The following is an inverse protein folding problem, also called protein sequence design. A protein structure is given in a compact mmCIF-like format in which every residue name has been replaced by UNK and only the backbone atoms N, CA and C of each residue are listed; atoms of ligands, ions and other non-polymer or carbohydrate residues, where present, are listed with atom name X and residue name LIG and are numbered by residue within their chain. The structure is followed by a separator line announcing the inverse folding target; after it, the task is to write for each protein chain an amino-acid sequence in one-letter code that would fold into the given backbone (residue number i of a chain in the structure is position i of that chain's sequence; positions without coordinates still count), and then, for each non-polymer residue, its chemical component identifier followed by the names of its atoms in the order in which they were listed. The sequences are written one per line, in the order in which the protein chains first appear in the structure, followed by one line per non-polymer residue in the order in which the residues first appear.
data_IF_188886492125
#
_entry.id   IF_188886492125
#
_cell.length_a   1.000
_cell.length_b   1.000
_cell.length_c   1.000
_cell.angle_alpha   90.00
_cell.angle_beta   90.00
_cell.angle_gamma   90.00
#
_symmetry.space_group_name_H-M   'P 1'
#
loop_
_entity.id
_entity.type
_entity.pdbx_description
1 polymer ?
#
# COMPACT_ATOMS: atom_id res chain seq x y z
N UNK A 1 32.47 -3.50 -8.55
CA UNK A 1 32.42 -3.47 -7.01
C UNK A 1 31.56 -3.90 -5.40
N UNK A 2 32.09 -4.61 -4.96
CA UNK A 2 31.76 -4.83 -3.97
C UNK A 2 30.62 -4.14 -2.89
N UNK A 3 29.70 -4.64 -2.56
CA UNK A 3 28.35 -4.03 -1.98
C UNK A 3 29.38 -3.27 0.04
N UNK A 4 28.67 -2.04 -0.40
CA UNK A 4 29.15 -1.54 0.81
C UNK A 4 28.62 -1.95 1.79
N UNK A 5 28.80 -0.95 3.36
CA UNK A 5 27.91 -0.94 4.68
C UNK A 5 26.72 -0.13 4.16
N UNK A 6 26.77 0.78 3.78
CA UNK A 6 25.67 1.54 3.32
C UNK A 6 24.76 1.09 2.30
N UNK A 7 25.38 -0.01 1.26
CA UNK A 7 24.33 -0.96 0.29
C UNK A 7 23.21 -1.38 1.03
N UNK A 8 23.93 -2.60 2.29
CA UNK A 8 23.47 -3.44 2.61
C UNK A 8 22.40 -2.76 3.81
N UNK A 9 22.77 -1.41 4.43
CA UNK A 9 21.72 -0.51 5.24
C UNK A 9 20.77 -0.45 4.39
N UNK A 10 21.16 0.13 3.13
CA UNK A 10 19.91 0.58 2.48
C UNK A 10 18.70 -0.33 1.49
N UNK A 11 19.27 -1.56 1.53
CA UNK A 11 18.61 -2.81 0.83
C UNK A 11 17.56 -2.96 2.48
N UNK A 12 18.36 -3.52 3.81
CA UNK A 12 17.55 -3.65 5.10
C UNK A 12 16.45 -2.71 5.10
N UNK A 13 16.85 -1.75 5.03
CA UNK A 13 15.85 -0.68 5.36
C UNK A 13 15.08 -0.55 4.43
N UNK A 14 14.85 -0.87 2.95
CA UNK A 14 13.94 -0.95 1.86
C UNK A 14 12.70 -2.48 2.67
N UNK A 15 13.93 -3.20 2.80
CA UNK A 15 13.12 -4.90 2.92
C UNK A 15 12.27 -4.74 4.50
N UNK A 16 12.77 -3.63 5.11
CA UNK A 16 11.97 -3.41 6.47
C UNK A 16 10.52 -2.74 6.21
N UNK A 17 11.10 -1.69 5.56
CA UNK A 17 9.58 -0.77 5.08
C UNK A 17 8.87 -1.37 4.42
N UNK A 18 9.19 -2.34 3.20
CA UNK A 18 8.35 -2.66 2.03
C UNK A 18 7.24 -3.86 3.36
N UNK A 19 7.90 -4.84 3.76
CA UNK A 19 7.12 -5.83 4.81
C UNK A 19 6.44 -5.13 5.96
N UNK A 20 6.28 -3.66 6.29
CA UNK A 20 6.08 -3.78 7.15
C UNK A 20 4.77 -2.82 6.62
N UNK A 21 4.82 -2.22 6.18
CA UNK A 21 3.95 -1.85 4.64
C UNK A 21 3.06 -2.78 4.31
N UNK A 22 3.29 -3.74 3.82
CA UNK A 22 2.61 -5.07 2.67
C UNK A 22 1.78 -5.93 4.14
N UNK A 23 2.50 -5.87 5.49
CA UNK A 23 1.30 -6.81 6.59
C UNK A 23 0.49 -5.63 6.88
N UNK A 24 0.43 -4.54 7.23
CA UNK A 24 -0.54 -3.63 7.50
C UNK A 24 -1.76 -3.63 6.05
N UNK A 25 -1.11 -3.43 5.05
CA UNK A 25 -2.00 -3.67 3.81
C UNK A 25 -2.57 -5.12 3.84
N UNK A 26 -1.89 -6.30 4.28
CA UNK A 26 -2.94 -7.26 4.22
C UNK A 26 -3.74 -7.32 5.51
N UNK A 27 -3.89 -6.57 6.65
CA UNK A 27 -4.58 -6.80 7.55
C UNK A 27 -5.79 -5.45 7.46
N UNK A 28 -5.50 -4.70 6.66
CA UNK A 28 -6.29 -3.64 6.20
C UNK A 28 -7.20 -3.62 5.14
N UNK A 29 -6.50 -4.01 4.28
CA UNK A 29 -7.08 -3.76 2.71
C UNK A 29 -7.49 -5.67 2.45
N UNK A 30 -7.10 -6.62 3.10
CA UNK A 30 -7.94 -8.17 2.63
C UNK A 30 -9.32 -8.01 3.22
N UNK A 31 -9.71 -7.77 4.40
CA UNK A 31 -10.74 -7.36 4.57
C UNK A 31 -12.14 -6.28 4.24
N UNK A 32 -11.21 -4.99 3.79
CA UNK A 32 -12.23 -4.03 2.94
C UNK A 32 -12.20 -4.66 1.42
N UNK A 33 -10.90 -5.48 1.07
CA UNK A 33 -11.54 -5.84 -0.49
C UNK A 33 -12.80 -6.95 -0.09
N UNK A 34 -12.91 -8.05 0.56
CA UNK A 34 -13.68 -9.15 0.56
C UNK A 34 -14.89 -8.67 1.09
N UNK A 35 -15.48 -7.19 1.90
CA UNK A 35 -16.30 -6.50 2.27
C UNK A 35 -17.28 -5.90 1.10
N UNK A 36 -16.14 -5.35 0.31
CA UNK A 36 -16.37 -4.28 -0.86
C UNK A 36 -17.05 -5.51 -2.07
N UNK A 37 -16.62 -6.58 -2.13
CA UNK A 37 -16.78 -7.53 -2.95
C UNK A 37 -18.22 -8.25 -2.95
N UNK A 38 -18.47 -8.38 -1.71
CA UNK A 38 -19.84 -8.88 -0.92
C UNK A 38 -21.23 -8.03 -0.77
N UNK A 39 -20.55 -6.64 -0.52
CA UNK A 39 -21.52 -6.35 0.05
C UNK A 39 -22.59 -4.71 -1.36
N UNK A 40 -23.73 -5.08 -0.95
CA UNK A 40 -24.68 -3.91 -2.07
C UNK A 40 -24.83 -2.30 -1.33
N UNK A 41 -24.08 -1.87 0.27
CA UNK A 41 -24.12 -0.82 0.88
C UNK A 41 -23.80 0.30 -0.11
N UNK A 42 -24.69 1.48 -0.22
CA UNK A 42 -24.08 2.61 -0.62
C UNK A 42 -22.78 3.24 -0.54
N UNK A 43 -22.49 2.57 0.85
CA UNK A 43 -20.56 3.12 0.68
C UNK A 43 -19.68 2.72 0.10
N UNK A 44 -20.18 1.58 -0.53
CA UNK A 44 -18.98 0.60 -1.69
C UNK A 44 -18.46 1.86 -2.55
N UNK A 45 -19.36 2.65 -3.09
CA UNK A 45 -18.80 3.55 -4.29
C UNK A 45 -17.89 4.30 -3.80
N UNK A 46 -18.01 5.14 -2.42
CA UNK A 46 -16.88 6.40 -1.62
C UNK A 46 -15.77 5.71 -1.36
N UNK A 47 -15.65 4.36 -0.67
CA UNK A 47 -14.43 3.07 -0.20
C UNK A 47 -13.93 2.63 -1.75
N UNK A 48 -14.44 2.30 -2.56
CA UNK A 48 -14.07 2.34 -3.75
C UNK A 48 -13.21 3.29 -4.39
N UNK A 49 -13.43 4.49 -4.55
CA UNK A 49 -12.84 5.50 -5.01
C UNK A 49 -11.75 5.92 -3.88
N UNK A 50 -11.81 6.20 -2.96
CA UNK A 50 -10.91 6.24 -2.22
C UNK A 50 -9.67 5.23 -1.99
N UNK A 51 -10.10 3.30 -2.14
CA UNK A 51 -8.60 2.53 -2.63
C UNK A 51 -8.09 2.60 -3.80
N UNK A 52 -9.05 3.54 -4.99
CA UNK A 52 -8.16 3.67 -6.33
C UNK A 52 -7.79 4.83 -6.74
N UNK A 53 -8.24 5.71 -5.88
CA UNK A 53 -7.61 6.88 -6.12
C UNK A 53 -5.98 7.06 -5.86
N UNK A 54 -5.31 6.19 -5.26
CA UNK A 54 -3.71 6.00 -5.34
C UNK A 54 -3.43 5.97 -6.54
N UNK A 55 -3.85 5.06 -7.53
CA UNK A 55 -3.79 4.44 -8.73
C UNK A 55 -3.87 5.61 -10.16
N UNK A 56 -4.63 6.53 -9.35
CA UNK A 56 -5.13 7.72 -10.24
C UNK A 56 -4.71 8.83 -10.36
N UNK A 57 -3.64 9.17 -8.67
CA UNK A 57 -3.28 10.46 -8.58
C UNK A 57 -1.88 10.20 -9.18
N UNK A 58 -1.31 11.68 -9.64
CA UNK A 58 0.06 11.24 -9.79
C UNK A 58 1.10 11.10 -8.71
N UNK A 59 2.03 10.46 -8.27
CA UNK A 59 2.83 10.15 -7.24
C UNK A 59 3.25 11.54 -6.16
N UNK A 60 3.14 12.10 -7.07
CA UNK A 60 3.68 13.85 -6.70
C UNK A 60 2.97 14.45 -5.85
N UNK A 61 1.59 13.84 -6.49
CA UNK A 61 0.17 14.44 -5.59
C UNK A 61 0.11 13.89 -3.90
N UNK A 62 0.82 12.35 -4.27
CA UNK A 62 0.88 12.20 -2.96
C UNK A 62 1.56 12.00 -2.08
N UNK A 63 2.65 13.12 -2.57
CA UNK A 63 3.93 13.43 -1.48
C UNK A 63 5.35 12.35 -2.29
N UNK A 64 5.58 11.75 -2.99
CA UNK A 64 6.28 10.70 -3.44
C UNK A 64 7.32 12.24 -4.31
#
# INVERSE_FOLDING_TARGET
MPLGSADIAAIWLTLKLASLTTVILLIIGTPIALWLARTDSWLKGPIGAVVALPLVLPPTVIGF
#
